data_IF_831937667953
#
_entry.id   IF_831937667953
#
_cell.length_a   1.000
_cell.length_b   1.000
_cell.length_c   1.000
_cell.angle_alpha   90.00
_cell.angle_beta   90.00
_cell.angle_gamma   90.00
#
_symmetry.space_group_name_H-M   'P 1'
#
loop_
_entity.id
_entity.type
_entity.pdbx_description
1 polymer ?
#
# COMPACT_ATOMS: atom_id res chain seq x y z
N UNK A 1 2.71 -14.77 34.19
CA UNK A 1 1.71 -15.01 35.22
C UNK A 1 2.18 -15.34 36.76
N UNK A 2 0.84 -14.80 37.91
CA UNK A 2 1.22 -14.80 38.90
C UNK A 2 1.97 -15.87 39.28
N UNK A 3 1.82 -17.20 38.68
CA UNK A 3 2.14 -19.02 38.75
C UNK A 3 3.98 -19.12 38.38
N UNK A 4 4.03 -18.34 37.43
CA UNK A 4 5.50 -18.11 37.15
C UNK A 4 6.15 -17.23 38.08
N UNK A 5 6.02 -16.41 38.66
CA UNK A 5 6.47 -15.61 39.79
C UNK A 5 7.17 -16.40 41.12
N UNK A 6 5.99 -17.14 41.45
CA UNK A 6 6.13 -18.03 42.73
C UNK A 6 7.00 -19.36 42.78
N UNK A 7 7.33 -20.06 41.12
CA UNK A 7 8.20 -21.20 40.69
C UNK A 7 9.56 -20.76 41.29
N UNK A 8 9.96 -19.64 41.65
CA UNK A 8 11.38 -19.54 41.45
C UNK A 8 12.32 -19.78 43.54
N UNK A 9 11.02 -19.81 44.47
CA UNK A 9 11.99 -20.26 45.65
C UNK A 9 10.76 -20.97 46.68
N UNK A 10 12.16 -21.89 47.12
CA UNK A 10 11.52 -22.67 47.73
C UNK A 10 10.59 -22.72 49.21
N UNK A 11 10.65 -21.28 49.19
CA UNK A 11 9.45 -20.83 49.89
C UNK A 11 8.05 -20.77 49.44
N UNK A 12 6.70 -21.41 50.81
CA UNK A 12 5.81 -21.15 49.99
C UNK A 12 5.43 -19.17 49.75
N UNK A 13 5.30 -19.20 48.80
CA UNK A 13 4.55 -17.60 48.05
C UNK A 13 2.98 -17.51 48.54
N UNK A 14 2.90 -16.54 49.59
CA UNK A 14 1.90 -16.43 50.26
C UNK A 14 1.08 -15.21 48.98
N UNK A 15 0.61 -15.71 47.63
CA UNK A 15 -0.34 -14.57 47.30
C UNK A 15 -1.06 -13.86 47.99
N UNK A 16 -0.63 -12.72 48.47
CA UNK A 16 -1.07 -11.31 48.88
C UNK A 16 -2.34 -10.45 48.13
N UNK A 17 -3.12 -9.77 48.50
CA UNK A 17 -4.03 -9.12 47.80
C UNK A 17 -3.20 -8.12 46.78
N UNK A 18 -1.87 -7.23 47.83
CA UNK A 18 -1.32 -6.49 46.68
C UNK A 18 -0.11 -7.35 45.77
N UNK A 19 0.07 -8.47 45.84
CA UNK A 19 0.84 -8.95 44.78
C UNK A 19 -0.19 -9.83 43.39
N UNK A 20 -1.60 -9.37 43.82
CA UNK A 20 -2.66 -9.53 42.87
C UNK A 20 -2.89 -8.42 42.63
N UNK A 21 -2.94 -7.16 42.88
CA UNK A 21 -3.36 -6.02 42.66
C UNK A 21 -2.27 -5.53 41.76
N UNK A 22 -1.33 -5.89 42.15
CA UNK A 22 0.22 -4.80 41.27
C UNK A 22 0.71 -6.10 40.08
N UNK A 23 0.20 -7.50 39.98
CA UNK A 23 0.12 -8.80 38.36
C UNK A 23 -0.98 -8.01 37.89
N UNK A 24 -2.29 -7.33 38.20
CA UNK A 24 -3.53 -7.33 37.77
C UNK A 24 -2.94 -5.59 37.52
N UNK A 25 -2.55 -4.63 38.22
CA UNK A 25 -2.26 -3.35 37.48
C UNK A 25 -0.60 -3.62 36.49
N UNK A 26 0.22 -4.58 36.46
CA UNK A 26 0.67 -4.96 35.29
C UNK A 26 0.22 -5.87 34.23
N UNK A 27 -0.73 -6.32 34.43
CA UNK A 27 -1.73 -7.09 33.52
C UNK A 27 -1.68 -6.02 32.08
N UNK A 28 -0.65 -6.57 31.38
CA UNK A 28 -1.31 -5.11 29.59
C UNK A 28 -2.37 -4.50 30.03
N UNK A 29 -2.89 -3.54 29.17
CA UNK A 29 -3.89 -3.25 28.92
C UNK A 29 -4.81 -3.89 28.34
N UNK A 30 -5.92 -4.68 28.58
CA UNK A 30 -6.43 -5.60 27.79
C UNK A 30 -7.00 -5.26 26.35
N UNK A 31 -6.08 -5.14 25.42
CA UNK A 31 -6.63 -4.93 24.03
C UNK A 31 -7.90 -5.49 23.70
N UNK A 32 -8.77 -4.53 23.80
CA UNK A 32 -10.24 -5.25 23.02
C UNK A 32 -9.99 -5.34 21.55
N UNK A 33 -9.96 -6.65 21.13
CA UNK A 33 -9.47 -6.70 19.36
C UNK A 33 -10.79 -6.48 18.96
N UNK A 34 -12.08 -6.71 19.31
CA UNK A 34 -13.29 -6.43 18.95
C UNK A 34 -14.09 -4.35 18.99
N UNK A 35 -12.74 -3.43 20.18
CA UNK A 35 -13.48 -2.31 20.15
C UNK A 35 -12.52 -1.67 19.68
N UNK A 36 -13.12 -0.29 19.87
CA UNK A 36 -12.71 1.30 19.38
C UNK A 36 -10.83 1.46 19.37
N UNK A 37 -10.26 1.13 20.98
CA UNK A 37 -8.64 0.87 20.91
C UNK A 37 -8.13 -0.03 19.51
N UNK A 38 -8.39 -1.13 19.35
CA UNK A 38 -7.68 -1.78 17.98
C UNK A 38 -7.91 -0.79 16.89
N UNK A 39 -8.87 -0.08 16.26
CA UNK A 39 -8.90 0.64 15.18
C UNK A 39 -8.08 2.25 15.67
N UNK A 40 -7.73 2.18 17.12
CA UNK A 40 -7.07 3.84 17.13
C UNK A 40 -5.51 3.01 17.20
N UNK A 41 -4.91 2.07 17.67
CA UNK A 41 -3.74 1.49 17.27
C UNK A 41 -3.34 1.91 15.96
N UNK A 42 -4.27 0.97 15.11
CA UNK A 42 -3.85 0.33 14.03
C UNK A 42 -3.70 1.71 13.39
N UNK A 43 -4.70 2.90 13.66
CA UNK A 43 -4.53 3.88 12.80
C UNK A 43 -3.70 5.40 12.84
N UNK A 44 -3.01 5.01 14.38
CA UNK A 44 -1.93 5.54 15.23
C UNK A 44 -0.45 4.50 14.22
N UNK A 45 -0.10 3.70 14.34
CA UNK A 45 0.58 2.87 13.44
C UNK A 45 0.46 3.85 11.60
N UNK A 46 -0.16 3.36 11.22
CA UNK A 46 -0.64 3.92 9.58
C UNK A 46 0.02 5.40 9.79
N UNK A 47 -0.42 6.43 10.74
CA UNK A 47 -0.49 7.43 10.74
C UNK A 47 0.72 7.72 10.89
N UNK A 48 1.39 7.17 11.89
CA UNK A 48 2.77 7.77 12.39
C UNK A 48 3.86 7.31 10.72
N UNK A 49 3.42 6.10 10.47
CA UNK A 49 4.60 6.05 9.23
C UNK A 49 4.47 6.95 8.03
N UNK A 50 2.92 7.39 7.80
CA UNK A 50 2.84 8.46 6.70
C UNK A 50 3.30 9.49 6.88
N UNK A 51 3.61 9.95 8.66
CA UNK A 51 3.79 11.19 9.26
C UNK A 51 5.91 11.02 9.04
N UNK A 52 6.23 9.60 8.96
CA UNK A 52 7.56 9.79 9.05
C UNK A 52 8.20 9.50 10.77
N UNK A 53 7.31 9.58 11.28
CA UNK A 53 7.64 9.07 12.73
C UNK A 53 7.66 7.93 13.10
N UNK A 54 9.17 7.40 12.97
CA UNK A 54 9.81 5.88 12.59
C UNK A 54 9.69 5.72 14.39
N UNK A 55 10.29 6.22 15.48
CA UNK A 55 9.42 6.37 16.42
C UNK A 55 8.30 5.65 17.09
N UNK A 56 7.55 6.43 16.98
CA UNK A 56 5.61 6.78 17.57
C UNK A 56 5.49 4.89 16.54
N UNK A 57 5.88 5.14 15.23
CA UNK A 57 5.16 3.81 14.16
C UNK A 57 5.87 2.58 15.19
N UNK A 58 7.18 2.49 15.88
CA UNK A 58 7.43 1.34 16.04
C UNK A 58 7.17 1.59 17.58
N UNK A 59 6.58 2.35 18.31
CA UNK A 59 5.68 2.28 19.91
C UNK A 59 4.43 1.20 19.48
N UNK A 60 3.55 1.61 18.23
CA UNK A 60 2.52 1.58 18.05
C UNK A 60 2.41 0.22 17.59
N UNK A 61 3.72 -0.33 17.00
CA UNK A 61 3.84 -1.86 16.44
C UNK A 61 3.96 -2.30 17.94
N UNK A 62 4.97 -2.16 18.48
CA UNK A 62 5.19 -2.80 19.38
C UNK A 62 4.20 -3.49 20.45
N UNK A 63 2.85 -2.58 20.73
CA UNK A 63 1.40 -2.30 20.90
C UNK A 63 1.31 -3.22 20.86
N UNK A 64 0.80 -3.29 19.41
CA UNK A 64 -0.52 -4.42 18.62
C UNK A 64 0.61 -5.71 18.92
N UNK A 65 2.10 -5.81 18.76
CA UNK A 65 2.75 -7.20 18.86
C UNK A 65 2.07 -8.09 20.55
N UNK A 66 2.96 -6.93 21.33
CA UNK A 66 2.36 -6.90 23.11
C UNK A 66 0.78 -7.39 23.11
N UNK A 67 -0.37 -7.10 22.41
CA UNK A 67 -1.71 -7.54 22.52
C UNK A 67 -2.00 -8.98 21.93
N UNK A 68 -0.98 -9.62 21.51
CA UNK A 68 -1.38 -10.63 20.66
C UNK A 68 -2.18 -10.21 19.56
N UNK A 69 -2.03 -9.07 18.59
CA UNK A 69 -2.85 -8.90 17.19
C UNK A 69 -2.43 -9.83 16.51
N UNK A 70 -3.03 -10.12 15.10
CA UNK A 70 -2.27 -11.10 14.23
C UNK A 70 -1.22 -10.27 13.31
N UNK A 71 0.13 -10.77 13.33
CA UNK A 71 1.24 -10.74 12.97
C UNK A 71 0.58 -10.33 11.11
N UNK A 72 -0.15 -10.98 10.64
CA UNK A 72 -0.41 -10.93 9.40
C UNK A 72 -1.30 -10.00 8.70
N UNK A 73 -2.40 -9.18 10.01
CA UNK A 73 -3.22 -8.21 9.98
C UNK A 73 -2.23 -7.28 9.71
N UNK A 74 -1.33 -7.11 10.88
CA UNK A 74 -0.17 -5.81 10.96
C UNK A 74 0.00 -5.64 9.39
N UNK A 75 0.68 -6.67 8.99
CA UNK A 75 1.39 -7.05 7.37
C UNK A 75 0.89 -6.56 6.54
N UNK A 76 -0.46 -7.07 6.28
CA UNK A 76 -1.58 -6.72 5.30
C UNK A 76 -1.87 -5.13 5.38
N UNK A 77 -1.74 -4.30 6.41
CA UNK A 77 -1.60 -3.00 6.48
C UNK A 77 -0.47 -1.85 5.75
N UNK A 78 0.50 -2.81 6.68
CA UNK A 78 1.94 -2.29 5.59
C UNK A 78 2.12 -2.29 4.18
N UNK A 79 1.92 -3.41 3.62
CA UNK A 79 1.25 -3.34 1.95
C UNK A 79 0.36 -2.50 1.59
N UNK A 80 -0.97 -2.35 2.21
CA UNK A 80 -1.81 -1.41 1.86
C UNK A 80 -1.08 0.16 1.67
N UNK A 81 -0.42 0.54 2.98
CA UNK A 81 0.52 1.64 3.33
C UNK A 81 1.23 1.99 1.86
N UNK A 82 2.36 0.88 1.75
CA UNK A 82 3.17 1.00 0.88
C UNK A 82 2.51 1.28 -0.40
N UNK A 83 1.93 1.16 -1.08
CA UNK A 83 1.25 1.04 -2.26
C UNK A 83 0.07 2.67 -2.04
N UNK A 84 -0.43 3.23 -0.87
CA UNK A 84 -1.19 4.20 -0.73
C UNK A 84 -0.45 5.71 -0.84
N UNK A 85 0.20 5.84 0.51
CA UNK A 85 1.05 6.59 0.80
C UNK A 85 2.30 6.95 0.16
N UNK A 86 3.42 5.48 -0.54
CA UNK A 86 4.62 6.06 -0.53
C UNK A 86 4.67 5.76 -2.56
N UNK A 87 3.79 4.67 -2.54
CA UNK A 87 4.00 4.64 -4.42
C UNK A 87 5.24 4.38 -5.13
N UNK A 88 5.27 5.23 -5.97
CA UNK A 88 5.82 5.50 -7.18
C UNK A 88 7.02 6.58 -6.34
N UNK A 89 6.93 7.14 -4.74
CA UNK A 89 7.98 8.35 -4.80
C UNK A 89 9.32 7.14 -4.33
N UNK A 90 9.12 5.82 -4.18
CA UNK A 90 9.66 4.30 -3.63
C UNK A 90 9.39 2.66 -3.58
N UNK A 91 9.74 2.37 -5.12
CA UNK A 91 9.18 1.56 -5.55
C UNK A 91 9.54 0.11 -4.95
N UNK A 92 10.69 0.71 -4.35
CA UNK A 92 11.05 -0.67 -3.28
C UNK A 92 10.32 -1.17 -2.03
N UNK A 93 9.47 0.02 -1.74
CA UNK A 93 8.32 -0.15 -0.23
C UNK A 93 7.03 -1.16 -0.62
N UNK A 94 6.48 -1.32 -1.67
CA UNK A 94 5.82 -2.46 -1.58
C UNK A 94 6.52 -3.95 -1.85
N UNK A 95 7.78 -3.59 -2.28
CA UNK A 95 8.23 -4.94 -2.43
C UNK A 95 8.93 -5.62 -1.22
N UNK A 96 9.38 -4.99 -0.39
CA UNK A 96 10.03 -4.87 1.19
C UNK A 96 8.31 -5.36 1.92
N UNK A 97 7.55 -4.60 1.64
CA UNK A 97 5.87 -4.66 2.93
C UNK A 97 5.68 -6.22 2.63
N UNK A 98 5.90 -6.85 1.20
CA UNK A 98 5.43 -7.82 0.65
C UNK A 98 6.39 -8.84 1.07
N UNK A 99 7.43 -8.90 0.98
CA UNK A 99 8.39 -9.66 1.91
C UNK A 99 8.34 -9.82 2.96
N UNK A 100 7.98 -8.85 3.93
CA UNK A 100 7.96 -8.75 5.04
C UNK A 100 6.37 -9.75 5.14
N UNK A 101 5.32 -9.65 4.69
CA UNK A 101 3.98 -10.35 4.76
C UNK A 101 4.46 -12.01 4.74
N UNK A 102 5.08 -12.35 3.76
CA UNK A 102 5.23 -13.58 3.54
C UNK A 102 6.58 -13.77 4.73
N UNK A 103 8.03 -13.32 5.21
CA UNK A 103 8.07 -13.72 5.77
C UNK A 103 7.57 -14.17 7.42
N UNK A 104 6.32 -12.68 7.98
CA UNK A 104 5.59 -13.38 8.90
C UNK A 104 5.14 -14.63 8.73
N UNK A 105 4.09 -14.93 7.57
CA UNK A 105 3.61 -15.78 7.41
C UNK A 105 4.20 -17.17 7.33
N UNK A 106 5.57 -17.32 7.36
CA UNK A 106 6.42 -18.49 7.23
C UNK A 106 6.98 -18.29 8.79
N UNK A 107 7.31 -17.13 9.57
CA UNK A 107 7.78 -17.48 10.53
C UNK A 107 7.28 -17.60 11.97
N UNK A 108 6.34 -16.92 12.08
CA UNK A 108 5.40 -16.45 13.13
C UNK A 108 5.88 -15.51 14.23
N UNK A 109 5.29 -15.47 15.44
CA UNK A 109 5.98 -14.45 16.22
C UNK A 109 6.63 -15.82 17.34
N UNK A 110 7.67 -15.85 18.07
CA UNK A 110 8.19 -14.09 18.53
C UNK A 110 8.86 -13.33 17.13
N UNK A 111 9.36 -14.41 16.25
CA UNK A 111 10.52 -13.19 15.80
C UNK A 111 10.42 -12.69 14.54
N UNK A 112 8.90 -13.25 14.03
CA UNK A 112 8.00 -11.72 13.15
C UNK A 112 8.42 -10.49 13.57
N UNK A 113 8.09 -10.17 14.76
CA UNK A 113 8.41 -8.86 15.26
C UNK A 113 9.43 -8.04 15.03
N UNK A 114 10.34 -8.48 14.39
CA UNK A 114 11.53 -8.42 13.74
C UNK A 114 11.90 -7.97 12.23
N UNK A 115 10.80 -8.78 11.21
CA UNK A 115 10.70 -8.44 9.91
C UNK A 115 9.63 -7.50 10.02
N UNK A 116 8.58 -7.17 10.80
CA UNK A 116 7.65 -6.32 10.67
C UNK A 116 8.57 -4.84 11.08
N UNK A 117 9.54 -5.27 12.00
CA UNK A 117 9.99 -3.49 12.60
C UNK A 117 10.78 -3.18 11.34
N UNK A 118 11.31 -3.92 10.36
CA UNK A 118 12.42 -3.33 9.61
C UNK A 118 11.01 -3.00 8.80
N UNK A 119 10.54 -3.39 7.78
CA UNK A 119 9.33 -2.79 7.32
C UNK A 119 8.45 -1.57 8.03
N UNK A 120 8.88 -1.27 9.25
CA UNK A 120 7.94 -0.35 9.26
C UNK A 120 8.91 0.84 9.47
N UNK A 121 10.43 0.38 9.80
CA UNK A 121 11.49 1.88 9.42
C UNK A 121 11.56 1.78 8.10
N UNK A 122 11.48 1.31 6.81
CA UNK A 122 11.55 1.47 5.86
C UNK A 122 10.40 2.04 5.63
N UNK A 123 8.94 1.58 5.43
CA UNK A 123 7.90 2.78 5.24
C UNK A 123 8.06 3.68 5.43
N UNK A 124 8.48 4.07 6.97
CA UNK A 124 8.39 5.59 8.00
C UNK A 124 9.54 6.21 7.12
N UNK A 125 10.81 5.95 6.71
CA UNK A 125 12.02 6.78 6.02
C UNK A 125 11.64 6.81 4.63
N UNK A 126 10.67 6.14 3.69
CA UNK A 126 10.68 6.23 2.29
C UNK A 126 9.80 7.48 2.59
N UNK A 127 10.11 8.17 1.05
CA UNK A 127 9.47 9.28 0.93
C UNK A 127 8.18 8.87 0.55
N UNK A 128 7.10 10.13 0.72
CA UNK A 128 5.36 9.98 0.57
C UNK A 128 4.63 10.50 -0.85
N UNK A 129 4.31 9.73 -1.38
CA UNK A 129 3.40 9.89 -2.40
C UNK A 129 1.80 9.07 -2.62
N UNK A 130 1.13 9.88 -2.29
CA UNK A 130 -0.44 9.19 -2.64
C UNK A 130 -0.89 9.46 -4.27
N UNK A 131 -0.12 9.78 -4.82
CA UNK A 131 -0.24 10.20 -6.46
C UNK A 131 -1.22 8.89 -7.11
N UNK A 132 -0.35 7.75 -6.67
CA UNK A 132 -1.32 6.19 -7.43
C UNK A 132 -2.74 6.31 -6.43
N UNK A 133 -2.48 6.36 -5.84
CA UNK A 133 -4.23 6.22 -4.82
C UNK A 133 -5.01 7.24 -5.76
N UNK A 134 -4.50 8.27 -5.67
CA UNK A 134 -5.17 9.69 -6.94
C UNK A 134 -6.02 9.31 -7.76
N UNK A 135 -4.93 9.05 -7.85
CA UNK A 135 -5.20 8.52 -10.04
C UNK A 135 -6.02 7.32 -10.12
N UNK A 136 -6.04 6.38 -9.46
CA UNK A 136 -7.27 5.46 -9.55
C UNK A 136 -8.25 5.80 -9.28
N UNK A 137 -8.43 6.50 -7.65
CA UNK A 137 -9.71 7.50 -7.61
C UNK A 137 -10.44 8.22 -8.08
N UNK A 138 -9.49 9.37 -8.90
CA UNK A 138 -10.37 10.08 -9.76
C UNK A 138 -10.62 8.88 -11.16
N UNK A 139 -9.96 7.89 -11.82
CA UNK A 139 -10.44 7.21 -13.14
C UNK A 139 -11.78 6.23 -12.16
N UNK A 140 -11.61 5.96 -11.40
CA UNK A 140 -12.92 5.08 -10.91
C UNK A 140 -14.23 6.44 -10.82
N UNK A 141 -14.11 7.46 -10.11
CA UNK A 141 -14.98 8.60 -9.92
C UNK A 141 -15.78 8.99 -11.89
N UNK A 142 -14.47 8.87 -12.57
CA UNK A 142 -15.22 8.95 -14.11
C UNK A 142 -15.57 8.03 -14.41
N UNK A 143 -15.88 6.42 -14.14
CA UNK A 143 -16.72 5.35 -14.29
C UNK A 143 -17.87 5.74 -14.28
N UNK A 144 -18.25 5.86 -12.71
CA UNK A 144 -19.25 5.84 -12.08
C UNK A 144 -19.98 7.29 -12.54
N UNK A 145 -19.30 8.07 -12.81
CA UNK A 145 -20.28 9.64 -13.72
C UNK A 145 -20.57 8.94 -14.66
N UNK A 146 -20.68 7.95 -15.44
CA UNK A 146 -20.87 7.49 -16.71
C UNK A 146 -20.28 7.69 -17.97
N UNK A 147 -18.84 8.40 -17.68
CA UNK A 147 -17.50 8.57 -18.47
C UNK A 147 -16.76 7.29 -18.89
N UNK A 148 -18.15 6.32 -19.37
CA UNK A 148 -17.32 5.19 -19.76
C UNK A 148 -17.07 4.97 -21.69
N UNK A 149 -17.58 5.40 -22.01
CA UNK A 149 -17.17 5.28 -23.67
C UNK A 149 -17.57 3.81 -24.30
N UNK A 150 -17.01 3.44 -25.41
CA UNK A 150 -16.72 2.29 -26.39
C UNK A 150 -14.87 1.89 -26.41
N UNK A 151 -14.79 0.73 -26.33
CA UNK A 151 -13.21 0.76 -26.54
C UNK A 151 -13.19 0.93 -27.92
N UNK A 152 -11.82 1.96 -28.48
CA UNK A 152 -11.80 1.95 -29.62
C UNK A 152 -11.65 0.47 -30.24
N UNK A 153 -12.10 1.13 -31.27
CA UNK A 153 -12.07 -0.23 -32.20
C UNK A 153 -10.73 -0.88 -32.58
N UNK A 154 -9.27 -0.24 -32.79
CA UNK A 154 -8.65 -1.04 -32.89
C UNK A 154 -7.42 -1.72 -31.46
N UNK A 155 -8.27 -1.29 -30.44
CA UNK A 155 -7.88 -2.04 -28.95
C UNK A 155 -9.05 -3.08 -29.03
N UNK A 156 -9.90 -3.22 -29.77
CA UNK A 156 -10.97 -4.17 -29.25
C UNK A 156 -10.25 -5.74 -29.83
N UNK A 157 -10.70 -6.86 -29.25
CA UNK A 157 -9.91 -8.32 -29.46
C UNK A 157 -10.69 -8.40 -30.97
N UNK A 158 -9.65 -8.90 -31.67
CA UNK A 158 -10.14 -9.24 -33.22
C UNK A 158 -9.92 -10.52 -33.07
N UNK A 159 -10.03 -11.75 -32.24
CA UNK A 159 -9.59 -13.37 -32.46
C UNK A 159 -10.68 -13.99 -33.49
N UNK A 160 -11.83 -13.32 -32.93
CA UNK A 160 -13.02 -13.69 -34.04
C UNK A 160 -12.98 -13.63 -35.33
N UNK A 161 -13.77 -14.15 -36.42
CA UNK A 161 -13.97 -13.44 -37.60
C UNK A 161 -15.23 -12.62 -37.53
N UNK A 162 -16.03 -13.04 -36.35
CA UNK A 162 -17.14 -11.90 -36.62
C UNK A 162 -16.34 -10.52 -35.84
N UNK A 163 -16.03 -10.09 -34.78
CA UNK A 163 -15.29 -9.24 -34.29
C UNK A 163 -14.45 -8.68 -35.37
N UNK A 164 -13.67 -9.35 -36.03
CA UNK A 164 -12.81 -8.28 -37.13
C UNK A 164 -13.82 -8.09 -38.49
N UNK A 165 -15.04 -8.34 -38.80
CA UNK A 165 -15.90 -8.04 -39.52
C UNK A 165 -16.71 -6.83 -39.38
N UNK A 166 -16.49 -6.45 -37.75
CA UNK A 166 -17.11 -5.41 -37.37
C UNK A 166 -15.62 -4.10 -37.02
N UNK A 167 -14.71 -4.47 -37.62
CA UNK A 167 -13.62 -3.73 -37.51
C UNK A 167 -12.86 -3.75 -36.48
N UNK A 168 -13.21 -4.72 -35.25
CA UNK A 168 -12.35 -4.72 -34.23
C UNK A 168 -10.28 -5.32 -34.72
N UNK A 169 -9.63 -4.56 -33.89
CA UNK A 169 -8.32 -4.54 -34.27
C UNK A 169 -7.63 -3.74 -35.63
N UNK A 170 -8.86 -3.79 -36.36
CA UNK A 170 -8.10 -3.12 -37.77
C UNK A 170 -7.19 -1.35 -37.67
N UNK A 171 -6.30 -1.25 -38.01
CA UNK A 171 -5.59 -0.24 -37.58
C UNK A 171 -4.64 -0.18 -36.45
N UNK A 172 -4.65 -1.32 -35.58
CA UNK A 172 -3.82 -1.00 -34.11
C UNK A 172 -2.11 -1.16 -34.60
N UNK A 173 -1.87 -0.19 -34.38
CA UNK A 173 -0.38 0.06 -34.45
C UNK A 173 0.53 -0.75 -33.64
N UNK A 174 1.64 -1.63 -33.57
CA UNK A 174 2.38 -2.08 -32.33
C UNK A 174 3.13 -1.74 -32.28
N UNK A 175 3.50 -1.44 -30.78
CA UNK A 175 4.61 -0.44 -30.42
C UNK A 175 6.04 -1.42 -30.37
N UNK A 176 5.78 -2.65 -30.22
CA UNK A 176 7.49 -3.54 -30.89
C UNK A 176 8.01 -3.07 -32.03
N UNK A 177 7.05 -2.37 -33.18
CA UNK A 177 7.51 -2.52 -34.49
C UNK A 177 8.01 -0.86 -34.39
N UNK A 178 7.92 -0.14 -33.87
CA UNK A 178 8.42 1.42 -33.81
C UNK A 178 9.81 1.68 -32.85
N UNK A 179 10.85 2.04 -33.44
CA UNK A 179 12.34 2.02 -32.86
C UNK A 179 12.14 2.51 -31.36
N UNK A 180 11.23 3.58 -31.12
CA UNK A 180 10.84 4.05 -29.65
C UNK A 180 10.18 3.63 -28.46
N UNK A 181 9.61 1.91 -29.19
CA UNK A 181 8.76 1.59 -28.49
C UNK A 181 7.79 2.05 -28.06
N UNK A 182 6.94 3.17 -28.96
CA UNK A 182 6.13 4.39 -28.73
C UNK A 182 5.33 4.99 -29.79
N UNK A 183 4.04 4.59 -29.64
CA UNK A 183 2.99 4.74 -31.38
C UNK A 183 2.08 5.77 -30.56
N UNK A 184 2.41 7.36 -31.67
CA UNK A 184 1.11 8.35 -30.86
C UNK A 184 -0.01 6.75 -31.66
N UNK A 185 -0.66 7.60 -30.53
CA UNK A 185 -2.09 6.60 -30.94
C UNK A 185 -3.05 7.28 -29.79
N UNK A 186 -4.54 7.05 -30.12
CA UNK A 186 -5.28 7.74 -29.26
C UNK A 186 -6.08 6.10 -28.56
N UNK A 187 -5.50 5.96 -26.98
CA UNK A 187 -6.03 4.32 -26.58
C UNK A 187 -7.12 4.79 -25.83
N UNK A 188 -6.63 6.14 -25.18
CA UNK A 188 -8.36 6.70 -24.00
C UNK A 188 -9.80 6.61 -25.20
N UNK A 189 -10.75 6.06 -24.26
CA UNK A 189 -12.24 6.39 -25.29
C UNK A 189 -12.58 7.92 -24.91
N UNK A 190 -13.55 7.88 -26.36
CA UNK A 190 -14.12 9.48 -26.36
C UNK A 190 -14.62 10.66 -24.98
N UNK A 191 -15.09 10.29 -23.93
CA UNK A 191 -15.59 10.66 -22.88
C UNK A 191 -14.68 11.30 -22.26
N UNK A 192 -13.08 10.43 -22.28
CA UNK A 192 -12.04 10.46 -21.51
C UNK A 192 -10.94 10.72 -22.32
N UNK A 193 -11.02 10.73 -23.26
CA UNK A 193 -9.71 11.90 -24.21
C UNK A 193 -8.99 13.00 -23.78
N UNK A 194 -8.43 12.95 -23.65
CA UNK A 194 -6.69 14.21 -22.71
C UNK A 194 -7.16 14.12 -21.43
N UNK A 195 -8.25 13.62 -20.70
CA UNK A 195 -8.00 12.99 -19.29
C UNK A 195 -6.54 13.01 -18.76
N UNK A 196 -6.35 13.58 -17.66
CA UNK A 196 -5.38 12.86 -16.59
C UNK A 196 -5.49 12.63 -15.37
N UNK A 197 -4.85 11.20 -15.11
CA UNK A 197 -5.41 10.25 -13.30
C UNK A 197 -3.82 11.05 -13.01
N UNK A 198 -2.82 10.37 -13.55
CA UNK A 198 -1.70 10.15 -12.96
C UNK A 198 -1.00 11.96 -13.23
N UNK A 199 -0.93 12.58 -11.92
CA UNK A 199 0.54 13.31 -11.81
C UNK A 199 1.41 13.42 -10.92
N UNK A 200 2.40 12.85 -11.41
CA UNK A 200 3.12 12.70 -10.67
C UNK A 200 4.16 13.30 -9.54
N UNK A 201 4.27 13.26 -8.47
CA UNK A 201 5.01 14.23 -7.37
C UNK A 201 6.45 14.44 -7.37
N UNK A 202 7.09 15.58 -6.94
CA UNK A 202 8.45 15.78 -7.01
C UNK A 202 9.35 15.19 -6.18
N UNK A 203 8.71 14.07 -5.41
CA UNK A 203 9.52 13.33 -3.62
C UNK A 203 9.75 11.94 -4.66
N UNK A 204 11.21 11.41 -3.89
CA UNK A 204 11.73 10.35 -4.31
C UNK A 204 11.70 10.19 -5.57
N UNK A 205 11.89 8.88 -5.58
CA UNK A 205 12.09 8.46 -7.57
C UNK A 205 11.34 9.30 -8.17
N UNK A 206 9.96 9.42 -7.69
CA UNK A 206 8.72 9.42 -8.63
C UNK A 206 9.35 10.78 -9.14
N UNK A 207 9.65 11.83 -8.91
CA UNK A 207 10.30 13.05 -9.75
C UNK A 207 11.04 12.22 -11.42
N UNK A 208 11.58 11.83 -10.99
CA UNK A 208 12.64 10.73 -12.49
C UNK A 208 11.03 10.03 -13.50
N UNK A 209 10.02 10.00 -12.72
CA UNK A 209 9.15 8.90 -13.60
C UNK A 209 7.95 9.87 -13.92
N UNK A 210 8.04 10.84 -13.21
CA UNK A 210 7.44 12.35 -14.09
C UNK A 210 8.35 12.69 -15.33
N UNK A 211 9.52 12.86 -15.60
CA UNK A 211 9.88 13.54 -16.56
C UNK A 211 9.85 12.14 -17.63
N UNK A 212 10.02 11.07 -17.18
CA UNK A 212 9.20 9.97 -18.26
C UNK A 212 8.53 9.84 -18.51
N UNK A 213 6.78 10.03 -17.72
CA UNK A 213 5.25 10.50 -17.90
C UNK A 213 5.34 11.56 -18.75
N UNK A 214 6.20 12.53 -19.26
CA UNK A 214 6.31 13.64 -19.60
C UNK A 214 6.18 13.67 -21.50
N UNK A 215 7.52 12.80 -21.25
CA UNK A 215 8.36 12.15 -22.32
C UNK A 215 7.28 11.79 -23.41
N UNK A 216 7.11 10.52 -22.66
CA UNK A 216 5.89 9.80 -23.05
C UNK A 216 4.77 10.20 -23.89
N UNK A 217 4.06 11.03 -23.08
CA UNK A 217 2.75 12.10 -23.35
C UNK A 217 3.02 12.51 -24.43
N UNK A 218 4.04 13.21 -24.48
CA UNK A 218 4.25 14.21 -25.81
C UNK A 218 5.05 12.90 -27.03
N UNK A 219 5.21 11.61 -26.68
CA UNK A 219 5.48 10.96 -28.07
C UNK A 219 3.88 10.24 -28.72
N UNK A 220 2.83 10.36 -27.09
CA UNK A 220 1.77 9.92 -27.67
C UNK A 220 0.66 10.87 -28.48
N UNK A 221 1.30 12.16 -28.28
CA UNK A 221 0.38 13.31 -29.36
C UNK A 221 -0.35 13.64 -28.61
N UNK A 222 -0.09 13.85 -27.06
CA UNK A 222 -1.01 14.46 -26.21
C UNK A 222 -0.15 15.99 -25.51
N UNK A 223 -0.85 16.81 -26.35
CA UNK A 223 -0.17 18.01 -26.28
C UNK A 223 -0.40 18.35 -24.64
N UNK A 224 0.74 18.68 -24.11
CA UNK A 224 0.75 19.18 -22.41
C UNK A 224 0.45 20.71 -22.90
N UNK A 225 -0.08 21.52 -23.31
CA UNK A 225 -0.90 22.44 -23.34
C UNK A 225 -1.58 22.88 -22.35
N UNK A 226 -1.38 23.64 -21.71
CA UNK A 226 -1.97 24.64 -20.44
C UNK A 226 -2.74 23.42 -18.97
N UNK A 227 -1.71 23.52 -18.26
CA UNK A 227 -2.01 23.76 -16.64
C UNK A 227 -1.38 24.89 -15.92
#
# INVERSE_FOLDING_TARGET
>A
TVLEASAAGDEATVVTSESVESAVAHALPRYDRDGDQHYDVTSALIKSVRGSDVDAALHYLARMVVAGEDPRFIARRLVILASEDIGMADPSALQTAIAAMQAVSFIGLPEARITLAHAVVHLSLAPKSNRVYAAIGAAIADVEAGRIGQVPGPLRDGSSSASRAEGAGKGYRYPHDDPAGIVEFEYAPAPVQGRRYYDPSEHGAERRWGELARNIQNALGHDLAGG
#
